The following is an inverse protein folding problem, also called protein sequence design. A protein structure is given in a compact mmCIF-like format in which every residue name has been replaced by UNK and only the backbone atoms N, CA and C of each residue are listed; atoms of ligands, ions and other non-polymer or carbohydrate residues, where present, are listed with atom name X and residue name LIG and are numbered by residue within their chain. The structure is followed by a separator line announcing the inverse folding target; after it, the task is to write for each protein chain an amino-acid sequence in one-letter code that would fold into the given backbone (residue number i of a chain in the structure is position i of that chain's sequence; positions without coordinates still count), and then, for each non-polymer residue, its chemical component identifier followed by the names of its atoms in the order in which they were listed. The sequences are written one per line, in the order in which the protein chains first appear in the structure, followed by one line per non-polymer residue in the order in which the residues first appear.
data_IF_723611573209
#
_entry.id   IF_723611573209
#
_cell.length_a   1.000
_cell.length_b   1.000
_cell.length_c   1.000
_cell.angle_alpha   90.00
_cell.angle_beta   90.00
_cell.angle_gamma   90.00
#
_symmetry.space_group_name_H-M   'P 1'
#
loop_
_entity.id
_entity.type
_entity.pdbx_description
1 polymer ?
#
# COMPACT_ATOMS: atom_id res chain seq x y z
N UNK A 1 5.40 43.85 10.80
CA UNK A 1 5.32 42.72 9.92
C UNK A 1 4.95 41.35 10.53
N UNK A 2 4.24 40.20 9.85
CA UNK A 2 3.56 39.18 10.43
C UNK A 2 3.42 38.35 8.94
N UNK A 3 4.68 37.39 9.06
CA UNK A 3 4.89 36.63 8.13
C UNK A 3 3.51 35.64 8.25
N UNK A 4 2.99 35.86 6.62
CA UNK A 4 2.14 35.10 6.92
C UNK A 4 2.05 34.33 6.48
N UNK A 5 1.15 32.93 7.00
CA UNK A 5 0.92 31.24 6.83
C UNK A 5 1.22 31.02 5.70
N UNK A 6 2.27 30.35 5.25
CA UNK A 6 1.82 29.45 4.04
C UNK A 6 1.92 27.59 4.03
N UNK A 7 1.52 27.30 5.24
CA UNK A 7 1.85 26.23 5.49
C UNK A 7 0.34 25.23 5.77
N UNK A 8 -1.45 26.20 5.43
CA UNK A 8 -2.33 25.69 5.99
C UNK A 8 -2.99 25.33 4.56
N UNK A 9 -2.71 24.49 3.50
CA UNK A 9 -3.16 24.31 2.13
C UNK A 9 -2.80 23.52 1.65
N UNK A 10 -1.81 22.57 2.11
CA UNK A 10 -1.84 21.08 2.34
C UNK A 10 -3.06 20.21 1.87
N UNK A 11 -4.04 20.30 1.33
CA UNK A 11 -5.06 19.18 1.06
C UNK A 11 -4.40 17.85 1.74
N UNK A 12 -4.91 17.46 2.82
CA UNK A 12 -4.92 15.86 3.06
C UNK A 12 -4.74 15.05 2.19
N UNK A 13 -3.52 14.73 1.75
CA UNK A 13 -3.90 13.44 0.70
C UNK A 13 -4.66 12.58 0.66
N UNK A 14 -5.31 11.43 0.12
CA UNK A 14 -5.83 10.21 0.72
C UNK A 14 -4.69 9.55 0.55
N UNK A 15 -4.57 8.43 1.18
CA UNK A 15 -3.28 7.12 1.05
C UNK A 15 -4.25 6.11 1.02
N UNK A 16 -4.28 5.46 -0.17
CA UNK A 16 -4.48 3.73 -0.05
C UNK A 16 -3.39 2.79 0.41
N UNK A 17 -3.49 1.82 1.01
CA UNK A 17 -2.37 1.10 1.59
C UNK A 17 -2.89 -0.46 1.23
N UNK A 18 -2.42 -1.06 0.12
CA UNK A 18 -3.15 -2.27 -0.33
C UNK A 18 -2.18 -3.71 0.38
N UNK A 19 -2.71 -4.29 1.58
CA UNK A 19 -2.11 -6.10 1.71
C UNK A 19 -2.36 -6.93 0.86
N UNK A 20 -1.54 -7.06 -0.33
CA UNK A 20 -1.22 -8.04 -0.89
C UNK A 20 -1.58 -9.20 -0.89
N UNK A 21 -0.98 -9.68 0.51
CA UNK A 21 -0.72 -10.75 1.26
C UNK A 21 -2.22 -11.11 2.43
N UNK A 22 -2.62 -12.24 2.52
CA UNK A 22 -3.32 -12.67 3.79
C UNK A 22 -3.12 -12.18 4.62
N UNK A 23 -3.70 -11.47 6.01
CA UNK A 23 -2.89 -11.61 7.48
C UNK A 23 -4.02 -12.13 8.15
N UNK A 24 -3.46 -12.25 9.53
CA UNK A 24 -4.02 -12.99 10.70
C UNK A 24 -5.20 -12.04 11.41
N UNK A 25 -5.90 -12.18 11.62
CA UNK A 25 -7.00 -11.21 12.14
C UNK A 25 -6.54 -10.39 13.09
N UNK A 26 -5.58 -10.83 14.48
CA UNK A 26 -5.48 -9.91 15.16
C UNK A 26 -4.20 -8.44 14.67
N UNK A 27 -3.38 -9.07 13.54
CA UNK A 27 -2.76 -8.32 12.67
C UNK A 27 -3.53 -7.05 12.79
N UNK A 28 -4.74 -7.32 11.54
CA UNK A 28 -5.66 -6.44 10.92
C UNK A 28 -6.30 -5.47 11.95
N UNK A 29 -6.90 -6.50 13.02
CA UNK A 29 -7.41 -5.47 13.95
C UNK A 29 -6.54 -4.69 14.59
N UNK A 30 -5.48 -4.92 15.05
CA UNK A 30 -4.45 -4.30 15.93
C UNK A 30 -4.27 -2.88 14.91
N UNK A 31 -3.66 -3.14 13.41
CA UNK A 31 -3.08 -2.23 12.38
C UNK A 31 -4.49 -1.53 12.71
N UNK A 32 -5.44 -1.64 11.99
CA UNK A 32 -6.48 -0.49 11.85
C UNK A 32 -7.16 -0.14 13.24
N UNK A 33 -7.02 -0.50 14.55
CA UNK A 33 -7.04 0.40 15.61
C UNK A 33 -6.06 1.45 15.67
N UNK A 34 -4.43 1.18 15.43
CA UNK A 34 -3.63 2.09 15.67
C UNK A 34 -3.52 2.82 14.53
N UNK A 35 -4.01 2.90 13.52
CA UNK A 35 -4.43 3.82 12.11
C UNK A 35 -5.98 4.71 11.74
N UNK A 36 -6.69 4.35 13.21
CA UNK A 36 -8.11 5.06 13.09
C UNK A 36 -8.55 6.43 13.09
N UNK A 37 -7.08 6.86 13.74
CA UNK A 37 -7.73 8.46 13.81
C UNK A 37 -6.65 9.01 12.55
N UNK A 38 -6.12 8.11 11.48
CA UNK A 38 -5.66 8.80 10.22
C UNK A 38 -7.02 8.83 9.26
N UNK A 39 -7.89 9.46 9.38
CA UNK A 39 -9.10 9.36 8.64
C UNK A 39 -8.70 9.85 6.65
N UNK A 40 -7.91 9.61 6.89
CA UNK A 40 -6.80 9.75 5.20
C UNK A 40 -6.03 8.59 4.62
N UNK A 41 -6.49 7.80 5.33
CA UNK A 41 -5.56 6.38 5.39
C UNK A 41 -6.47 5.60 4.93
N UNK A 42 -6.62 4.94 3.98
CA UNK A 42 -8.00 3.85 3.63
C UNK A 42 -7.04 2.39 3.66
N UNK A 43 -7.36 1.30 4.31
CA UNK A 43 -6.67 -0.01 4.46
C UNK A 43 -7.76 -0.81 3.37
N UNK A 44 -7.04 -1.44 2.67
CA UNK A 44 -7.66 -2.36 1.52
C UNK A 44 -6.99 -3.88 2.28
N UNK A 45 -7.53 -4.50 2.89
CA UNK A 45 -6.95 -6.16 3.22
C UNK A 45 -7.70 -7.38 2.19
N UNK A 46 -6.43 -7.78 1.63
CA UNK A 46 -6.89 -9.28 0.52
C UNK A 46 -7.50 -10.22 1.34
N UNK A 47 -9.17 -10.65 1.45
CA UNK A 47 -9.72 -11.76 1.52
C UNK A 47 -9.56 -13.32 1.08
N UNK A 48 -9.44 -13.80 1.78
CA UNK A 48 -9.47 -15.62 1.27
C UNK A 48 -10.13 -16.07 0.08
N UNK A 49 -11.67 -14.92 -0.79
CA UNK A 49 -12.09 -14.93 -1.54
C UNK A 49 -11.77 -14.51 -2.66
N UNK A 50 -11.38 -15.00 -3.73
CA UNK A 50 -10.94 -14.45 -5.52
C UNK A 50 -10.33 -13.51 -5.14
N UNK A 51 -9.08 -13.41 -6.60
CA UNK A 51 -8.09 -12.49 -6.94
C UNK A 51 -8.49 -11.58 -8.27
N UNK A 52 -9.89 -12.09 -8.45
CA UNK A 52 -10.64 -11.16 -9.16
C UNK A 52 -10.73 -9.38 -8.94
N UNK A 53 -10.95 -9.59 -7.75
CA UNK A 53 -11.30 -8.40 -6.81
C UNK A 53 -9.73 -7.52 -6.35
N UNK A 54 -8.89 -8.51 -6.73
CA UNK A 54 -7.31 -8.07 -6.07
C UNK A 54 -6.84 -6.95 -7.04
N UNK A 55 -6.90 -7.08 -8.50
CA UNK A 55 -6.61 -6.21 -9.59
C UNK A 55 -7.06 -4.75 -9.57
N UNK A 56 -8.33 -4.41 -8.79
CA UNK A 56 -9.01 -3.32 -9.03
C UNK A 56 -8.59 -2.19 -7.40
N UNK A 57 -8.34 -3.13 -6.74
CA UNK A 57 -7.13 -3.24 -5.51
C UNK A 57 -5.61 -2.57 -5.60
N UNK A 58 -5.55 -2.71 -5.87
CA UNK A 58 -4.05 -3.11 -6.15
C UNK A 58 -3.56 -1.97 -7.41
N UNK A 59 -4.48 -1.52 -8.80
CA UNK A 59 -4.36 -0.48 -9.48
C UNK A 59 -4.84 0.88 -8.75
N UNK A 60 -5.51 1.32 -7.31
CA UNK A 60 -5.83 2.15 -7.26
C UNK A 60 -4.91 2.44 -5.83
N UNK A 61 -3.82 1.72 -5.49
CA UNK A 61 -2.98 1.50 -3.86
C UNK A 61 -2.10 2.57 -4.13
N UNK A 62 -2.11 3.46 -3.26
CA UNK A 62 -0.42 4.21 -3.31
C UNK A 62 0.19 3.30 -2.41
N UNK A 63 0.39 2.58 -1.17
CA UNK A 63 1.12 1.76 -1.02
C UNK A 63 0.80 -0.13 -0.77
N UNK A 64 1.48 -0.77 -1.66
CA UNK A 64 1.08 -2.07 -1.36
C UNK A 64 2.50 -2.82 0.15
N UNK A 65 1.85 -3.60 0.73
CA UNK A 65 2.52 -4.37 1.79
C UNK A 65 2.25 -5.85 1.48
N UNK A 66 3.15 -6.63 1.51
CA UNK A 66 3.65 -7.82 1.48
C UNK A 66 4.49 -8.84 0.95
N UNK A 67 5.00 -10.09 0.85
CA UNK A 67 5.85 -11.04 0.46
C UNK A 67 6.12 -11.60 -0.89
N UNK A 68 6.63 -11.42 -1.50
CA UNK A 68 7.13 -12.00 -3.07
C UNK A 68 6.01 -11.91 -3.90
N UNK A 69 5.20 -10.51 -4.29
CA UNK A 69 4.74 -10.19 -5.49
C UNK A 69 5.22 -11.09 -6.78
N UNK A 70 3.70 -11.39 -7.61
CA UNK A 70 4.25 -11.87 -8.49
C UNK A 70 4.32 -10.58 -9.82
N UNK A 71 5.07 -10.91 -10.74
CA UNK A 71 5.21 -9.23 -11.87
C UNK A 71 3.27 -8.95 -12.18
N UNK A 72 2.94 -10.07 -12.20
CA UNK A 72 1.61 -9.48 -12.89
C UNK A 72 0.91 -8.29 -11.69
N UNK A 73 0.93 -8.91 -10.25
CA UNK A 73 0.55 -8.03 -9.09
C UNK A 73 1.04 -6.35 -9.35
N UNK A 74 2.41 -6.58 -9.34
CA UNK A 74 3.43 -5.13 -9.82
C UNK A 74 3.29 -4.76 -10.71
N UNK A 75 2.60 -5.04 -12.23
CA UNK A 75 2.27 -4.69 -13.09
C UNK A 75 1.02 -3.82 -12.97
N UNK A 76 0.49 -4.35 -12.64
CA UNK A 76 -1.23 -4.13 -12.11
C UNK A 76 -1.30 -2.55 -11.13
N UNK A 77 -0.19 -2.38 -10.37
CA UNK A 77 0.20 -1.39 -9.38
C UNK A 77 0.19 0.19 -9.70
N UNK A 78 -0.26 0.12 -10.82
CA UNK A 78 0.39 2.00 -11.41
C UNK A 78 0.33 2.59 -10.65
N UNK A 79 -0.21 3.19 -9.86
CA UNK A 79 -0.27 3.81 -8.65
C UNK A 79 0.75 3.77 -7.55
N UNK A 80 0.94 2.72 -7.44
CA UNK A 80 1.69 2.30 -6.03
C UNK A 80 3.69 2.80 -6.10
N UNK A 81 3.36 3.98 -5.12
CA UNK A 81 4.61 4.77 -5.17
C UNK A 81 5.47 4.12 -3.42
N UNK A 82 4.90 3.03 -3.17
CA UNK A 82 5.80 2.75 -2.38
C UNK A 82 5.49 1.36 -1.87
N UNK A 83 6.64 0.15 -2.12
CA UNK A 83 6.39 -1.56 -1.88
C UNK A 83 6.94 -1.87 0.24
N UNK A 84 6.35 -2.21 0.83
CA UNK A 84 6.71 -2.71 2.38
C UNK A 84 6.83 -4.36 1.99
N UNK A 85 7.99 -4.51 2.27
CA UNK A 85 8.19 -6.09 2.58
C UNK A 85 8.25 -6.35 3.78
N UNK A 86 7.30 -6.66 5.21
CA UNK A 86 7.40 -7.32 6.34
C UNK A 86 8.00 -8.69 6.45
N UNK A 87 8.95 -9.58 5.35
CA UNK A 87 9.98 -10.35 5.50
C UNK A 87 11.44 -9.68 5.45
N UNK A 88 12.08 -10.82 5.99
CA UNK A 88 13.40 -10.61 5.69
C UNK A 88 13.73 -10.78 4.09
N UNK A 89 14.98 -9.61 4.05
CA UNK A 89 15.72 -9.71 3.15
C UNK A 89 15.32 -8.97 1.58
N UNK A 90 15.07 -7.84 1.08
CA UNK A 90 14.54 -7.24 -0.46
C UNK A 90 15.16 -7.46 -1.29
N UNK A 91 16.26 -7.96 -1.57
CA UNK A 91 17.32 -8.64 -3.20
C UNK A 91 16.64 -8.84 -3.66
N UNK A 92 16.14 -10.17 -3.77
CA UNK A 92 15.32 -11.21 -4.64
C UNK A 92 14.38 -10.72 -4.95
N UNK A 93 13.39 -9.16 -4.92
CA UNK A 93 12.88 -7.98 -5.80
C UNK A 93 13.63 -7.13 -6.16
N UNK A 94 14.59 -7.21 -6.20
CA UNK A 94 15.47 -5.91 -7.03
C UNK A 94 15.49 -6.15 -8.40
N UNK A 95 15.78 -7.56 -8.75
CA UNK A 95 14.85 -7.75 -10.11
C UNK A 95 13.90 -7.58 -10.72
N UNK A 96 12.76 -8.14 -10.57
CA UNK A 96 11.92 -8.06 -10.59
C UNK A 96 11.20 -5.96 -10.75
N UNK A 97 11.30 -5.60 -9.00
CA UNK A 97 11.24 -4.00 -9.51
C UNK A 97 11.63 -3.38 -10.82
N UNK A 98 13.02 -3.90 -11.24
CA UNK A 98 13.70 -3.34 -12.49
C UNK A 98 12.65 -3.62 -13.47
N UNK A 99 11.85 -4.92 -14.06
CA UNK A 99 11.83 -5.09 -14.86
C UNK A 99 10.23 -4.40 -15.02
N UNK A 100 9.74 -3.78 -13.62
CA UNK A 100 8.35 -3.35 -13.65
C UNK A 100 8.30 -2.15 -14.20
N UNK A 101 9.41 -1.14 -13.71
CA UNK A 101 9.66 -0.12 -13.85
C UNK A 101 10.55 0.13 -15.25
N UNK A 102 11.21 -0.35 -15.82
CA UNK A 102 11.55 -0.54 -17.20
C UNK A 102 10.67 0.61 -17.83
#
# INVERSE_FOLDING_TARGET
MKKSNNLLNQQVKNVSVCFISSIPDPARIYISEKLQDFKNVNLMFRTKTSDKNLSDLISNADILIGWRPSKEILSNAVKAKLFINPGAGVQHLLDLFREVNE
#
